data_IF_142642378958
#
_entry.id   IF_142642378958
#
_cell.length_a   1.000
_cell.length_b   1.000
_cell.length_c   1.000
_cell.angle_alpha   90.00
_cell.angle_beta   90.00
_cell.angle_gamma   90.00
#
_symmetry.space_group_name_H-M   'P 1'
#
loop_
_entity.id
_entity.type
_entity.pdbx_description
1 polymer ?
#
# COMPACT_ATOMS: atom_id res chain seq x y z
N UNK A 1 -3.13 -3.81 23.82
CA UNK A 1 -2.77 -2.72 23.50
C UNK A 1 -1.42 -2.00 23.21
N UNK A 2 -0.71 -2.80 23.04
CA UNK A 2 0.76 -2.37 23.57
C UNK A 2 1.44 -2.07 22.17
N UNK A 3 1.44 -2.42 20.99
CA UNK A 3 1.24 -2.21 19.50
C UNK A 3 1.83 -0.76 19.26
N UNK A 4 0.91 0.11 19.82
CA UNK A 4 0.82 1.51 19.31
C UNK A 4 1.59 2.18 19.44
N UNK A 5 2.46 1.86 20.37
CA UNK A 5 3.87 2.31 21.18
C UNK A 5 4.94 2.72 20.65
N UNK A 6 5.16 1.96 19.46
CA UNK A 6 6.06 1.58 18.42
C UNK A 6 5.98 2.72 16.94
N UNK A 7 5.07 2.69 17.13
CA UNK A 7 4.55 3.85 15.83
C UNK A 7 4.59 4.92 16.07
N UNK A 8 5.37 5.20 14.68
CA UNK A 8 5.53 6.94 14.21
C UNK A 8 4.08 7.40 14.63
N UNK A 9 3.72 9.10 14.86
CA UNK A 9 3.02 9.82 15.14
C UNK A 9 1.75 9.48 14.04
N UNK A 10 2.64 9.85 12.15
CA UNK A 10 2.49 9.30 11.18
C UNK A 10 1.21 8.28 10.93
N UNK A 11 2.53 6.86 11.24
CA UNK A 11 1.48 5.59 11.24
C UNK A 11 0.37 5.49 12.27
N UNK A 12 0.37 5.83 13.49
CA UNK A 12 -0.52 6.18 14.85
C UNK A 12 -1.97 6.77 14.16
N UNK A 13 -1.65 8.18 13.73
CA UNK A 13 -2.75 8.87 12.74
C UNK A 13 -3.43 8.13 12.07
N UNK A 14 -2.46 7.53 11.24
CA UNK A 14 -3.34 7.07 9.84
C UNK A 14 -3.90 5.38 10.37
N UNK A 15 -3.24 4.70 11.25
CA UNK A 15 -4.41 3.51 11.62
C UNK A 15 -5.61 3.74 12.41
N UNK A 16 -5.53 4.81 12.99
CA UNK A 16 -6.54 5.22 13.93
C UNK A 16 -7.87 6.05 13.05
N UNK A 17 -7.49 6.09 11.80
CA UNK A 17 -8.46 6.80 10.90
C UNK A 17 -9.09 5.87 9.83
N UNK A 18 -8.97 5.00 9.40
CA UNK A 18 -9.11 3.66 8.99
C UNK A 18 -9.87 2.74 9.47
N UNK A 19 -11.26 2.08 8.92
CA UNK A 19 -11.86 1.53 10.03
C UNK A 19 -12.03 -0.40 8.92
N UNK A 20 -12.56 -1.10 9.51
CA UNK A 20 -12.25 -2.35 9.65
C UNK A 20 -13.55 -2.70 8.73
N UNK A 21 -12.61 -3.98 8.20
CA UNK A 21 -13.19 -4.16 6.71
C UNK A 21 -13.34 -3.45 5.99
N UNK A 22 -13.39 -4.67 4.48
CA UNK A 22 -13.03 -3.67 2.82
C UNK A 22 -14.82 -2.97 2.65
N UNK A 23 -15.56 -3.45 2.88
CA UNK A 23 -17.00 -2.62 2.65
C UNK A 23 -17.15 -1.51 3.15
N UNK A 24 -16.21 -1.28 4.29
CA UNK A 24 -15.87 -0.08 4.89
C UNK A 24 -15.18 1.03 4.35
N UNK A 25 -14.18 0.48 3.52
CA UNK A 25 -12.85 1.28 2.98
C UNK A 25 -12.69 2.74 2.96
N UNK A 26 -11.99 3.33 3.37
CA UNK A 26 -11.89 4.76 2.94
C UNK A 26 -11.21 5.28 2.07
N UNK A 27 -11.56 5.87 0.81
CA UNK A 27 -10.77 6.16 -0.28
C UNK A 27 -9.46 7.26 0.14
N UNK A 28 -8.14 7.40 -0.40
CA UNK A 28 -7.44 8.05 -0.14
C UNK A 28 -7.10 9.44 -0.04
N UNK A 29 -8.31 9.79 -1.08
CA UNK A 29 -8.55 11.51 -1.05
C UNK A 29 -9.20 11.80 0.43
N UNK A 30 -10.50 11.30 0.65
CA UNK A 30 -10.78 11.77 2.01
C UNK A 30 -9.86 11.13 3.12
N UNK A 31 -9.04 10.13 3.04
CA UNK A 31 -8.01 9.96 4.16
C UNK A 31 -7.07 11.00 3.98
N UNK A 32 -6.47 11.96 3.17
CA UNK A 32 -6.40 13.08 2.82
C UNK A 32 -6.66 14.41 3.50
N UNK A 33 -8.03 14.29 3.41
CA UNK A 33 -8.36 15.34 4.11
C UNK A 33 -8.23 15.46 5.83
N UNK A 34 -8.87 14.22 5.97
CA UNK A 34 -9.09 14.06 7.67
C UNK A 34 -7.40 13.79 8.36
N UNK A 35 -6.57 12.89 7.68
CA UNK A 35 -5.08 13.17 8.31
C UNK A 35 -4.44 14.09 8.30
N UNK A 36 -4.26 15.31 6.80
CA UNK A 36 -3.74 16.28 6.33
C UNK A 36 -2.33 15.40 5.45
N UNK A 37 -2.12 14.21 5.49
CA UNK A 37 -1.59 13.63 4.78
C UNK A 37 -1.19 13.90 3.05
N UNK A 38 -0.56 13.47 2.44
CA UNK A 38 -0.62 13.64 1.08
C UNK A 38 -1.04 11.78 0.56
N UNK A 39 -1.11 11.69 -0.54
CA UNK A 39 -1.24 10.26 -0.78
C UNK A 39 0.37 9.58 -0.83
N UNK A 40 1.06 10.14 -0.87
CA UNK A 40 2.79 9.45 -0.54
C UNK A 40 2.86 8.79 0.56
N UNK A 41 2.58 9.71 1.39
CA UNK A 41 2.64 9.29 3.08
C UNK A 41 1.52 8.39 3.47
N UNK A 42 0.45 8.58 3.07
CA UNK A 42 -0.48 7.47 3.34
C UNK A 42 0.12 5.87 2.92
N UNK A 43 0.23 6.08 1.71
CA UNK A 43 1.03 4.68 1.30
C UNK A 43 2.43 4.33 2.00
N UNK A 44 3.40 5.41 2.39
CA UNK A 44 4.30 4.81 3.22
C UNK A 44 3.56 4.54 4.64
N UNK A 45 2.87 4.96 5.28
CA UNK A 45 2.12 4.25 6.22
C UNK A 45 1.57 3.00 6.30
N UNK A 46 0.57 2.81 5.22
CA UNK A 46 0.54 2.03 4.97
C UNK A 46 1.43 0.45 4.84
N UNK A 47 2.17 0.74 3.96
CA UNK A 47 3.45 -0.13 3.86
C UNK A 47 4.60 -0.59 5.11
N UNK A 48 4.65 0.77 5.89
CA UNK A 48 5.37 0.68 7.39
C UNK A 48 4.55 -0.44 7.75
N UNK A 49 3.08 -0.01 8.36
CA UNK A 49 2.02 -1.38 9.10
C UNK A 49 2.13 -2.20 8.66
N UNK A 50 2.38 -2.65 7.77
CA UNK A 50 2.33 -3.86 7.12
C UNK A 50 3.46 -4.51 7.54
N UNK A 51 5.02 -4.21 7.10
CA UNK A 51 6.19 -4.28 7.29
C UNK A 51 6.07 -5.16 8.91
N UNK A 52 5.32 -4.00 9.99
CA UNK A 52 5.13 -4.15 11.19
C UNK A 52 4.28 -5.18 11.93
N UNK A 53 3.61 -6.00 10.74
CA UNK A 53 2.98 -7.17 11.50
C UNK A 53 1.32 -6.82 11.19
N UNK A 54 0.89 -5.37 11.26
CA UNK A 54 -0.61 -5.13 11.13
C UNK A 54 -1.11 -5.27 9.84
N UNK A 55 -2.08 -5.77 9.72
CA UNK A 55 -3.12 -6.35 8.97
C UNK A 55 -4.04 -4.99 7.95
N UNK A 56 -3.07 -4.39 7.18
CA UNK A 56 -4.15 -3.39 6.69
C UNK A 56 -3.89 -4.02 4.65
N UNK A 57 -5.52 -3.87 4.47
CA UNK A 57 -6.05 -3.27 3.65
C UNK A 57 -5.53 -2.36 2.33
N UNK A 58 -5.49 -2.50 1.14
CA UNK A 58 -5.96 -1.25 -0.24
C UNK A 58 -6.71 -1.87 -0.83
N UNK A 59 -7.44 -1.57 -1.67
CA UNK A 59 -8.21 -1.55 -2.71
C UNK A 59 -8.12 -0.85 -3.54
N UNK A 60 -8.38 -1.18 -4.89
CA UNK A 60 -8.44 0.08 -6.37
C UNK A 60 -9.77 -0.06 -6.69
N UNK A 61 -10.48 -0.61 -5.88
CA UNK A 61 -12.14 -0.96 -6.57
C UNK A 61 -12.64 0.33 -6.94
N UNK A 62 -13.34 0.39 -8.15
CA UNK A 62 -14.06 2.22 -8.18
C UNK A 62 -15.31 2.02 -7.14
N UNK A 63 -15.97 0.98 -6.58
CA UNK A 63 -16.86 1.11 -5.63
C UNK A 63 -16.59 0.96 -4.73
N UNK A 64 -15.88 0.14 -3.83
CA UNK A 64 -14.85 -0.06 -2.41
C UNK A 64 -13.77 0.33 -2.50
N UNK A 65 -13.00 1.31 -3.34
CA UNK A 65 -11.51 1.43 -3.09
C UNK A 65 -10.83 2.61 -1.94
N UNK A 66 -9.99 2.04 -1.40
CA UNK A 66 -9.67 2.44 -0.12
C UNK A 66 -8.29 2.08 0.82
N UNK A 67 -8.30 2.63 2.25
CA UNK A 67 -7.57 1.61 2.78
C UNK A 67 -8.41 1.24 3.89
N UNK A 68 -8.05 -0.03 4.69
CA UNK A 68 -9.02 -0.67 5.77
C UNK A 68 -8.17 -1.58 6.72
N UNK A 69 -8.60 -1.86 8.02
CA UNK A 69 -8.14 -3.11 8.81
C UNK A 69 -8.35 -4.15 8.43
N UNK A 70 -8.07 -5.38 7.76
CA UNK A 70 -8.26 -6.77 7.08
C UNK A 70 -8.84 -7.39 8.22
N UNK A 71 -9.93 -7.83 8.22
CA UNK A 71 -11.01 -8.08 9.51
C UNK A 71 -11.26 -10.51 9.27
N UNK A 72 -11.00 -10.60 7.93
CA UNK A 72 -11.02 -11.98 7.34
C UNK A 72 -9.99 -12.36 6.50
N UNK A 73 -9.89 -14.37 5.88
CA UNK A 73 -8.99 -14.54 5.41
C UNK A 73 -9.28 -14.00 3.65
N UNK A 74 -10.65 -13.74 3.08
CA UNK A 74 -11.02 -13.48 1.69
C UNK A 74 -10.53 -11.68 1.75
N UNK A 75 -10.44 -10.69 2.81
CA UNK A 75 -9.67 -9.68 2.59
C UNK A 75 -8.23 -10.09 2.84
N UNK A 76 -7.84 -10.37 3.35
CA UNK A 76 -6.36 -10.51 3.41
C UNK A 76 -5.60 -11.56 2.04
N UNK A 77 -6.53 -12.69 1.69
CA UNK A 77 -5.88 -13.19 0.02
C UNK A 77 -6.14 -12.01 -0.91
N UNK A 78 -6.88 -11.18 -0.63
CA UNK A 78 -7.56 -10.01 -2.30
C UNK A 78 -6.61 -9.20 -2.23
N UNK A 79 -6.07 -8.53 -1.27
CA UNK A 79 -4.47 -7.88 -0.98
C UNK A 79 -3.63 -8.38 -0.89
N UNK A 80 -3.32 -9.59 -0.53
CA UNK A 80 -1.91 -10.26 -1.02
C UNK A 80 -1.69 -10.56 -2.59
N UNK A 81 -3.00 -10.96 -3.03
CA UNK A 81 -3.29 -10.94 -4.78
C UNK A 81 -2.64 -9.68 -5.27
N UNK A 82 -3.48 -8.83 -5.31
CA UNK A 82 -3.34 -6.99 -5.79
C UNK A 82 -1.92 -6.92 -5.34
N UNK A 83 -1.40 -7.15 -4.07
CA UNK A 83 0.28 -6.62 -3.78
C UNK A 83 1.32 -7.43 -4.59
N UNK A 84 1.56 -8.52 -4.87
CA UNK A 84 1.78 -9.22 -5.60
C UNK A 84 1.87 -8.97 -7.02
N UNK A 85 0.75 -9.06 -7.56
CA UNK A 85 0.09 -8.57 -9.26
C UNK A 85 0.95 -7.42 -9.08
N UNK A 86 1.03 -6.71 -8.38
CA UNK A 86 2.03 -5.34 -8.11
C UNK A 86 3.55 -5.34 -8.36
N UNK A 87 3.83 -6.59 -7.70
CA UNK A 87 5.41 -6.81 -7.28
C UNK A 87 5.79 -7.23 -8.79
N UNK A 88 4.92 -7.68 -9.52
CA UNK A 88 5.51 -8.48 -10.63
C UNK A 88 5.91 -7.41 -11.69
N UNK A 89 4.78 -6.52 -12.13
CA UNK A 89 4.47 -5.33 -12.99
C UNK A 89 5.80 -4.77 -12.62
N UNK A 90 6.25 -4.53 -11.25
CA UNK A 90 7.45 -3.82 -10.83
C UNK A 90 8.93 -4.64 -11.48
N UNK A 91 8.91 -6.02 -11.10
CA UNK A 91 9.81 -7.04 -11.69
C UNK A 91 10.08 -6.68 -13.41
N UNK A 92 9.12 -7.02 -13.96
CA UNK A 92 8.80 -6.71 -15.48
C UNK A 92 10.18 -5.45 -15.70
N UNK A 93 9.50 -3.83 -15.01
CA UNK A 93 9.69 -2.61 -15.37
C UNK A 93 11.15 -2.63 -15.19
N UNK A 94 11.80 -3.09 -14.00
CA UNK A 94 13.02 -3.65 -13.66
C UNK A 94 13.51 -4.15 -14.62
N UNK A 95 13.29 -5.38 -15.18
CA UNK A 95 13.95 -6.28 -16.32
C UNK A 95 14.18 -4.95 -17.68
N UNK A 96 12.86 -4.55 -18.11
CA UNK A 96 13.19 -3.85 -19.26
C UNK A 96 14.46 -2.92 -19.26
N UNK A 97 14.15 -2.07 -18.16
CA UNK A 97 15.04 -1.00 -17.75
C UNK A 97 16.66 -1.68 -17.82
N UNK A 98 17.09 -2.34 -17.45
CA UNK A 98 18.31 -3.24 -17.21
C UNK A 98 18.66 -3.53 -18.98
N UNK A 99 17.65 -4.22 -19.06
CA UNK A 99 18.18 -4.25 -20.56
C UNK A 99 18.23 -3.44 -21.71
N UNK A 100 17.32 -2.33 -21.86
CA UNK A 100 17.38 -1.26 -22.38
C UNK A 100 18.94 -0.19 -22.10
N UNK A 101 19.38 -0.35 -20.94
CA UNK A 101 20.57 0.11 -20.54
C UNK A 101 21.51 -0.76 -21.50
N UNK A 102 21.54 -2.04 -21.34
CA UNK A 102 22.48 -2.72 -21.56
C UNK A 102 23.26 -2.24 -22.89
N UNK A 103 21.91 -2.17 -24.16
CA UNK A 103 21.50 -2.59 -25.36
C UNK A 103 22.26 -0.96 -25.68
N UNK A 104 21.93 0.14 -25.35
CA UNK A 104 22.77 1.48 -25.93
C UNK A 104 23.82 1.43 -25.37
N UNK A 105 25.05 0.27 -24.38
CA UNK A 105 25.97 0.31 -24.22
C UNK A 105 26.64 -0.55 -25.27
N UNK A 106 26.29 -0.93 -25.81
CA UNK A 106 26.61 -1.87 -26.81
C UNK A 106 26.83 -1.44 -28.22
N UNK A 107 25.41 -0.19 -28.60
CA UNK A 107 26.07 0.52 -29.82
C UNK A 107 26.43 1.54 -29.78
N UNK A 108 27.11 2.10 -28.71
CA UNK A 108 28.39 3.21 -28.26
C UNK A 108 29.57 2.39 -28.40
N UNK A 109 30.08 1.27 -28.71
CA UNK A 109 30.89 0.96 -28.78
C UNK A 109 31.36 0.33 -30.18
#
# INVERSE_FOLDING_TARGET
MEDLKHLTKAERKFYLSIPKGIENAIPARRLTQITGMNARTLTACANGLRRKGFSIGSSKSNVSGGYYIITNDQELNSTVREMEANARKQLQSVYALKKGWRDRKKMNK
#
